data_IF_728170416417
#
_entry.id   IF_728170416417
#
_cell.length_a   1.000
_cell.length_b   1.000
_cell.length_c   1.000
_cell.angle_alpha   90.00
_cell.angle_beta   90.00
_cell.angle_gamma   90.00
#
_symmetry.space_group_name_H-M   'P 1'
#
loop_
_entity.id
_entity.type
_entity.pdbx_description
1 polymer ?
#
# COMPACT_ATOMS: atom_id res chain seq x y z
N UNK A 1 -8.81 -48.02 0.58
CA UNK A 1 -10.11 -47.39 1.22
C UNK A 1 -10.27 -45.97 1.97
N UNK A 2 -9.79 -44.90 1.05
CA UNK A 2 -9.82 -44.06 1.99
C UNK A 2 -10.99 -43.35 2.78
N UNK A 3 -11.08 -43.85 4.24
CA UNK A 3 -12.44 -43.30 4.72
C UNK A 3 -12.21 -42.02 4.76
N UNK A 4 -12.92 -41.16 4.11
CA UNK A 4 -12.88 -39.86 3.90
C UNK A 4 -13.96 -39.28 5.38
N UNK A 5 -13.04 -38.52 6.60
CA UNK A 5 -13.42 -38.39 7.61
C UNK A 5 -14.31 -37.05 7.20
N UNK A 6 -15.89 -36.64 7.80
CA UNK A 6 -16.03 -35.11 7.37
C UNK A 6 -15.73 -34.04 7.67
N UNK A 7 -15.88 -32.91 6.77
CA UNK A 7 -14.68 -31.96 6.87
C UNK A 7 -14.88 -31.28 8.60
N UNK A 8 -14.38 -30.83 9.08
CA UNK A 8 -14.15 -30.37 10.71
C UNK A 8 -15.66 -28.74 10.38
N UNK A 9 -16.36 -28.93 11.17
CA UNK A 9 -17.59 -27.63 11.14
C UNK A 9 -17.13 -26.43 10.85
N UNK A 10 -17.35 -25.55 9.84
CA UNK A 10 -16.84 -24.55 9.55
C UNK A 10 -17.48 -23.46 10.96
N UNK A 11 -16.59 -22.35 11.68
CA UNK A 11 -16.55 -22.08 12.40
C UNK A 11 -16.93 -20.38 11.81
N UNK A 12 -17.53 -19.30 12.27
CA UNK A 12 -17.66 -18.07 12.02
C UNK A 12 -16.51 -17.44 13.41
N UNK A 13 -15.75 -16.74 12.53
CA UNK A 13 -15.43 -15.76 13.84
C UNK A 13 -15.83 -14.51 13.60
N UNK A 14 -16.28 -14.20 14.46
CA UNK A 14 -17.22 -12.34 14.79
C UNK A 14 -16.25 -11.33 15.09
N UNK A 15 -14.91 -11.68 15.72
CA UNK A 15 -13.77 -10.82 15.37
C UNK A 15 -13.37 -10.19 14.33
N UNK A 16 -12.76 -10.76 13.12
CA UNK A 16 -12.43 -11.09 12.30
C UNK A 16 -13.72 -11.37 11.01
N UNK A 17 -14.74 -10.95 11.49
CA UNK A 17 -16.00 -11.19 10.38
C UNK A 17 -15.45 -12.68 9.22
N UNK A 18 -14.84 -13.65 9.34
CA UNK A 18 -14.67 -14.15 8.41
C UNK A 18 -15.13 -15.76 8.65
N UNK A 19 -15.59 -16.31 8.05
CA UNK A 19 -15.72 -18.14 7.99
C UNK A 19 -14.20 -19.09 8.39
N UNK A 20 -13.99 -19.51 9.65
CA UNK A 20 -12.82 -20.33 9.73
C UNK A 20 -13.28 -21.44 9.44
N UNK A 21 -12.38 -21.49 7.94
CA UNK A 21 -12.28 -22.79 7.15
C UNK A 21 -11.20 -23.80 8.20
N UNK A 22 -11.37 -24.97 8.69
CA UNK A 22 -10.34 -25.59 9.16
C UNK A 22 -9.29 -25.79 8.12
N UNK A 23 -8.57 -25.42 9.04
CA UNK A 23 -7.23 -25.41 8.03
C UNK A 23 -6.40 -24.22 7.55
N UNK A 24 -7.16 -23.12 7.22
CA UNK A 24 -6.48 -21.53 6.93
C UNK A 24 -7.43 -20.82 5.91
N UNK A 25 -6.91 -20.02 5.56
CA UNK A 25 -7.77 -19.30 4.13
C UNK A 25 -7.05 -20.67 2.70
N UNK A 26 -8.54 -20.44 1.86
CA UNK A 26 -8.68 -21.91 0.77
C UNK A 26 -7.13 -21.28 0.08
N UNK A 27 -6.67 -22.31 -0.41
CA UNK A 27 -5.34 -22.62 -0.68
C UNK A 27 -5.56 -22.18 -2.37
N UNK A 28 -5.19 -20.91 -2.86
CA UNK A 28 -5.10 -20.91 -4.54
C UNK A 28 -3.81 -20.99 -5.10
N UNK A 29 -3.93 -22.03 -5.73
CA UNK A 29 -2.85 -22.53 -6.54
C UNK A 29 -2.50 -22.22 -7.81
N UNK A 30 -3.44 -20.73 -8.25
CA UNK A 30 -2.95 -20.06 -9.24
C UNK A 30 -2.59 -18.89 -9.11
N UNK A 31 -3.17 -18.05 -7.74
CA UNK A 31 -2.54 -17.35 -7.43
C UNK A 31 -0.52 -17.69 -6.77
N UNK A 32 -0.82 -19.14 -6.49
CA UNK A 32 0.56 -19.40 -5.48
C UNK A 32 1.89 -19.55 -7.06
N UNK A 33 1.27 -20.00 -8.20
CA UNK A 33 2.04 -19.92 -9.31
C UNK A 33 2.19 -17.94 -9.78
N UNK A 34 2.05 -17.26 -9.76
CA UNK A 34 2.16 -16.00 -9.97
C UNK A 34 2.84 -15.05 -8.89
N UNK A 35 2.21 -15.29 -7.36
CA UNK A 35 2.75 -14.37 -6.00
C UNK A 35 3.19 -15.50 -4.73
N UNK A 36 4.45 -16.04 -4.98
CA UNK A 36 4.52 -17.27 -3.98
C UNK A 36 4.45 -17.02 -2.69
N UNK A 37 5.49 -15.45 -2.89
CA UNK A 37 5.39 -14.49 -1.08
C UNK A 37 4.49 -14.31 -0.94
N UNK A 38 3.64 -14.14 -1.69
CA UNK A 38 1.62 -13.20 -1.17
C UNK A 38 2.09 -11.75 -1.35
N UNK A 39 2.79 -11.35 -1.50
CA UNK A 39 3.95 -9.92 -1.32
C UNK A 39 3.46 -9.10 -2.40
N UNK A 40 3.04 -9.59 -3.50
CA UNK A 40 2.19 -8.56 -4.73
C UNK A 40 1.48 -7.78 -4.03
N UNK A 41 1.34 -6.14 -4.41
CA UNK A 41 0.43 -5.11 -3.70
C UNK A 41 -0.87 -5.42 -4.95
N UNK A 42 -2.06 -5.82 -4.63
CA UNK A 42 -3.40 -6.05 -4.88
C UNK A 42 -3.74 -4.28 -5.71
N UNK A 43 -3.95 -4.50 -7.28
CA UNK A 43 -4.08 -3.64 -7.67
C UNK A 43 -6.32 -3.89 -7.91
N UNK A 44 -7.02 -2.93 -7.36
CA UNK A 44 -7.89 -2.48 -7.63
C UNK A 44 -8.82 -2.46 -8.99
N UNK A 45 -9.22 -3.05 -9.81
CA UNK A 45 -9.41 -2.77 -10.94
C UNK A 45 -10.60 -1.72 -11.43
N UNK A 46 -11.52 -1.64 -10.08
CA UNK A 46 -12.63 -0.81 -10.02
C UNK A 46 -12.79 -0.05 -8.78
N UNK A 47 -13.11 0.99 -9.07
CA UNK A 47 -13.12 2.23 -7.16
C UNK A 47 -14.06 0.83 -5.95
N UNK A 48 -13.69 0.93 -5.05
CA UNK A 48 -14.07 0.12 -4.22
C UNK A 48 -15.70 0.86 -3.80
N UNK A 49 -17.01 -0.17 -3.80
CA UNK A 49 -17.99 0.27 -3.80
C UNK A 49 -18.33 0.87 -2.40
N UNK A 50 -19.54 2.20 -2.22
CA UNK A 50 -19.48 2.66 -1.40
C UNK A 50 -19.44 2.21 -0.10
N UNK A 51 -20.47 1.42 0.01
CA UNK A 51 -21.07 0.68 1.28
C UNK A 51 -19.96 -0.23 1.68
N UNK A 52 -18.48 -0.33 0.90
CA UNK A 52 -17.50 -0.78 1.38
C UNK A 52 -16.01 -0.64 1.60
N UNK A 53 -16.73 1.20 1.56
CA UNK A 53 -15.59 2.29 2.12
C UNK A 53 -16.18 2.88 3.06
N UNK A 54 -14.84 2.26 4.31
CA UNK A 54 -15.18 2.18 5.66
C UNK A 54 -14.81 3.66 5.88
N UNK A 55 -15.51 3.99 7.32
CA UNK A 55 -15.90 5.45 7.63
C UNK A 55 -14.69 6.36 7.85
N UNK A 56 -13.63 6.07 7.72
CA UNK A 56 -12.32 6.42 8.22
C UNK A 56 -11.01 6.32 7.20
N UNK A 57 -11.29 5.33 6.13
CA UNK A 57 -10.42 5.02 4.95
C UNK A 57 -10.38 6.18 4.01
N UNK A 58 -9.14 7.24 4.59
CA UNK A 58 -8.81 8.30 3.01
C UNK A 58 -8.25 7.05 2.25
N UNK A 59 -9.21 7.59 0.98
CA UNK A 59 -8.89 7.32 -0.25
C UNK A 59 -7.64 7.07 -0.36
N UNK A 60 -6.94 5.92 -0.85
CA UNK A 60 -5.56 6.07 -1.68
C UNK A 60 -5.36 7.20 -2.52
N UNK A 61 -5.19 8.13 -1.83
CA UNK A 61 -4.55 9.70 -2.68
C UNK A 61 -3.56 10.18 -1.71
N UNK A 62 -2.30 10.14 -2.70
CA UNK A 62 -1.22 11.35 -2.12
C UNK A 62 0.12 10.81 -1.40
N UNK A 63 0.29 9.46 -2.26
CA UNK A 63 1.74 8.90 -2.19
C UNK A 63 2.61 9.78 -3.21
N UNK A 64 1.75 9.75 -4.18
CA UNK A 64 2.94 10.92 -5.04
C UNK A 64 2.84 12.38 -4.94
N UNK A 65 1.61 12.98 -4.72
CA UNK A 65 1.63 14.72 -3.60
C UNK A 65 2.50 14.21 -2.54
N UNK A 66 2.89 14.22 -1.80
CA UNK A 66 3.92 13.60 -1.00
C UNK A 66 5.78 13.88 -1.37
N UNK A 67 5.85 12.95 -2.75
CA UNK A 67 6.90 13.26 -3.51
C UNK A 67 7.10 14.16 -3.86
N UNK A 68 6.20 14.62 -4.73
CA UNK A 68 6.36 16.01 -5.23
C UNK A 68 6.77 17.25 -4.79
N UNK A 69 5.54 17.23 -3.35
CA UNK A 69 5.94 18.09 -2.28
C UNK A 69 7.43 18.26 -1.98
N UNK A 70 7.81 16.92 -1.51
CA UNK A 70 9.85 16.89 -0.97
C UNK A 70 10.74 17.14 -2.20
N UNK A 71 10.29 16.99 -3.53
CA UNK A 71 10.47 17.48 -4.65
C UNK A 71 11.35 18.55 -4.99
N UNK A 72 9.70 19.32 -4.59
CA UNK A 72 10.02 21.14 -4.79
C UNK A 72 10.37 21.52 -3.93
N UNK A 73 10.88 21.12 -2.37
CA UNK A 73 11.01 21.39 -1.08
C UNK A 73 12.60 21.52 -1.61
N UNK A 74 13.18 20.69 -1.94
CA UNK A 74 14.70 20.30 -2.16
C UNK A 74 15.36 21.05 -3.48
N UNK A 75 14.23 21.59 -4.49
CA UNK A 75 14.68 21.96 -5.53
C UNK A 75 14.51 23.46 -5.08
N UNK A 76 13.67 23.97 -4.16
CA UNK A 76 13.74 25.31 -3.40
C UNK A 76 14.52 25.79 -2.90
N UNK A 77 15.19 24.92 -1.58
CA UNK A 77 16.43 24.86 -0.96
C UNK A 77 17.76 25.03 -2.16
N UNK A 78 18.12 23.90 -3.21
CA UNK A 78 18.99 23.97 -4.01
C UNK A 78 19.14 25.52 -4.82
N UNK A 79 18.03 25.65 -5.14
CA UNK A 79 17.75 27.48 -6.02
C UNK A 79 18.23 28.33 -4.85
N UNK A 80 17.83 28.26 -3.31
CA UNK A 80 18.44 29.43 -2.73
C UNK A 80 20.08 28.96 -2.33
N UNK A 81 20.21 28.31 -2.19
CA UNK A 81 21.95 27.57 -1.56
C UNK A 81 22.52 28.40 -2.74
N UNK A 82 21.92 28.22 -4.39
CA UNK A 82 23.34 28.43 -5.23
C UNK A 82 22.93 30.18 -5.50
N UNK A 83 22.19 30.50 -5.53
CA UNK A 83 21.71 32.14 -4.91
C UNK A 83 22.29 32.87 -4.56
N UNK A 84 22.63 32.04 -3.37
CA UNK A 84 23.56 32.61 -1.93
C UNK A 84 24.59 32.42 -2.10
N UNK A 85 24.98 31.67 -3.10
CA UNK A 85 26.54 31.27 -2.95
C UNK A 85 27.29 32.44 -3.61
N UNK A 86 26.06 32.43 -5.35
CA UNK A 86 26.88 33.65 -6.37
C UNK A 86 26.96 35.12 -5.79
N UNK A 87 25.57 35.68 -4.65
CA UNK A 87 25.60 36.73 -4.37
C UNK A 87 26.71 36.88 -2.90
N UNK A 88 26.83 36.38 -2.32
CA UNK A 88 27.79 36.28 -1.40
C UNK A 88 29.54 36.29 -2.11
N UNK A 89 29.10 35.08 -2.91
CA UNK A 89 30.82 35.24 -4.14
C UNK A 89 30.80 36.54 -4.35
N UNK A 90 29.94 37.24 -4.75
CA UNK A 90 29.91 38.33 -5.62
C UNK A 90 30.64 39.57 -5.04
N UNK A 91 29.54 40.03 -3.65
CA UNK A 91 30.18 40.07 -2.40
C UNK A 91 31.10 40.10 -1.26
N UNK A 92 31.84 39.55 -1.72
CA UNK A 92 33.48 38.74 -1.29
C UNK A 92 34.07 38.84 -2.72
N UNK A 93 34.07 39.28 -3.89
CA UNK A 93 35.03 39.42 -4.82
C UNK A 93 35.11 41.26 -5.43
N UNK A 94 34.00 42.24 -5.05
CA UNK A 94 33.97 43.00 -5.41
C UNK A 94 34.15 43.67 -3.91
#
# INVERSE_FOLDING_TARGET
>A
MDRALPPPPERFDPITARWLTPGGPLHDPQRDGLDPDHDEPVSLVDPVPRELAGPDRPVARDVDGAARRRRRILLAVLVFTVAALLIGGFVVIY
#
